data_IF_910250582680
#
_entry.id   IF_910250582680
#
_cell.length_a   1.000
_cell.length_b   1.000
_cell.length_c   1.000
_cell.angle_alpha   90.00
_cell.angle_beta   90.00
_cell.angle_gamma   90.00
#
_symmetry.space_group_name_H-M   'P 1'
#
loop_
_entity.id
_entity.type
_entity.pdbx_description
1 polymer ?
#
# COMPACT_ATOMS: atom_id res chain seq x y z
N UNK A 1 -9.94 -32.82 -44.50
CA UNK A 1 -8.60 -32.14 -45.17
C UNK A 1 -9.01 -30.39 -45.00
N UNK A 2 -9.12 -29.77 -44.11
CA UNK A 2 -8.37 -29.87 -42.70
C UNK A 2 -8.86 -29.35 -41.60
N UNK A 3 -8.97 -28.87 -40.82
CA UNK A 3 -9.07 -28.32 -39.25
C UNK A 3 -7.78 -28.12 -39.00
N UNK A 4 -7.91 -26.86 -38.05
CA UNK A 4 -7.31 -26.54 -36.96
C UNK A 4 -6.00 -25.12 -37.68
N UNK A 5 -6.92 -24.23 -37.89
CA UNK A 5 -6.10 -23.03 -37.51
C UNK A 5 -5.97 -22.68 -35.59
N UNK A 6 -5.07 -22.82 -35.13
CA UNK A 6 -4.75 -23.09 -33.73
C UNK A 6 -3.79 -21.94 -33.40
N UNK A 7 -4.50 -20.97 -33.39
CA UNK A 7 -4.17 -19.14 -32.83
C UNK A 7 -3.69 -19.55 -31.70
N UNK A 8 -2.25 -20.25 -31.33
CA UNK A 8 -1.38 -19.74 -30.41
C UNK A 8 -1.00 -18.15 -30.02
N UNK A 9 -2.14 -17.69 -28.63
CA UNK A 9 -1.89 -16.91 -28.30
C UNK A 9 -1.03 -17.05 -27.06
N UNK A 10 0.43 -16.63 -28.09
CA UNK A 10 1.81 -16.41 -26.98
C UNK A 10 1.37 -15.16 -26.54
N UNK A 11 0.49 -14.79 -25.09
CA UNK A 11 0.65 -14.70 -24.00
C UNK A 11 2.09 -15.05 -22.91
N UNK A 12 2.75 -13.35 -23.30
CA UNK A 12 4.39 -13.39 -22.67
C UNK A 12 3.84 -13.29 -20.97
N UNK A 13 4.39 -14.43 -20.55
CA UNK A 13 4.13 -15.02 -19.32
C UNK A 13 4.95 -13.48 -18.49
N UNK A 14 4.80 -12.14 -17.89
CA UNK A 14 4.87 -11.31 -16.98
C UNK A 14 4.99 -11.62 -15.88
N UNK A 15 4.80 -12.92 -15.50
CA UNK A 15 4.44 -12.92 -14.02
C UNK A 15 5.78 -12.12 -13.10
N UNK A 16 6.78 -12.92 -13.76
CA UNK A 16 8.08 -12.30 -12.90
C UNK A 16 8.36 -11.23 -12.61
N UNK A 17 7.73 -10.01 -13.42
CA UNK A 17 7.64 -8.53 -13.35
C UNK A 17 6.96 -7.99 -12.76
N UNK A 18 6.11 -9.23 -12.04
CA UNK A 18 4.94 -8.51 -11.01
C UNK A 18 5.47 -8.72 -9.57
N UNK A 19 5.96 -7.43 -8.69
CA UNK A 19 5.98 -7.60 -7.31
C UNK A 19 4.72 -8.42 -6.67
N UNK A 20 4.98 -9.44 -5.36
CA UNK A 20 4.07 -10.30 -4.78
C UNK A 20 4.12 -9.77 -3.72
N UNK A 21 3.32 -10.11 -2.92
CA UNK A 21 3.02 -10.00 -1.26
C UNK A 21 4.52 -10.04 -0.44
N UNK A 22 5.41 -10.72 -1.01
CA UNK A 22 6.35 -11.41 0.12
C UNK A 22 7.10 -9.95 -0.40
N UNK A 23 7.12 -9.68 -1.07
CA UNK A 23 8.74 -8.75 -1.76
C UNK A 23 7.83 -7.34 -0.97
N UNK A 24 6.24 -7.04 -1.17
CA UNK A 24 5.93 -6.27 -0.65
C UNK A 24 5.94 -5.42 0.96
N UNK A 25 5.52 -6.79 1.76
CA UNK A 25 5.72 -6.79 2.75
C UNK A 25 7.31 -6.55 3.31
N UNK A 26 8.25 -7.39 3.01
CA UNK A 26 9.79 -7.22 3.31
C UNK A 26 9.73 -5.51 3.31
N UNK A 27 9.25 -4.57 1.88
CA UNK A 27 9.55 -3.28 1.96
C UNK A 27 8.90 -2.53 3.01
N UNK A 28 7.63 -2.76 3.12
CA UNK A 28 6.85 -2.06 4.54
C UNK A 28 7.60 -1.99 5.79
N UNK A 29 7.83 -3.36 5.71
CA UNK A 29 8.64 -3.52 7.31
C UNK A 29 9.76 -2.97 7.15
N UNK A 30 10.48 -2.22 6.44
CA UNK A 30 11.61 -1.54 6.29
C UNK A 30 11.25 -0.34 6.63
N UNK A 31 9.93 0.04 5.74
CA UNK A 31 9.90 1.79 6.23
C UNK A 31 9.95 1.29 7.68
N UNK A 32 8.64 0.45 8.26
CA UNK A 32 8.45 0.60 9.70
C UNK A 32 9.59 0.93 10.78
N UNK A 33 10.79 -0.19 10.47
CA UNK A 33 11.85 -0.56 11.15
C UNK A 33 12.67 1.12 10.92
N UNK A 34 12.42 1.82 10.38
CA UNK A 34 13.16 2.90 9.98
C UNK A 34 12.38 3.88 10.89
N UNK A 35 11.29 4.10 11.30
CA UNK A 35 10.83 5.18 11.84
C UNK A 35 9.69 4.86 12.44
N UNK A 36 9.73 3.43 13.91
CA UNK A 36 9.00 3.19 14.34
C UNK A 36 8.36 3.69 15.68
N UNK A 37 8.16 4.64 16.35
CA UNK A 37 7.58 5.21 17.00
C UNK A 37 6.76 6.20 16.10
N UNK A 38 6.81 6.40 14.25
CA UNK A 38 6.32 8.00 14.28
C UNK A 38 5.12 6.42 12.31
N UNK A 39 6.00 5.67 11.86
CA UNK A 39 5.14 5.10 10.86
C UNK A 39 4.99 3.57 11.47
N UNK A 40 3.78 3.23 11.06
CA UNK A 40 3.38 1.38 10.72
C UNK A 40 2.82 1.24 9.41
N UNK A 41 3.32 -0.02 8.55
CA UNK A 41 3.10 -0.42 7.73
C UNK A 41 2.06 -1.67 8.10
N UNK A 42 0.89 -2.04 7.78
CA UNK A 42 0.31 -3.52 7.40
C UNK A 42 0.99 -4.04 6.66
N UNK A 43 0.80 -5.41 6.92
CA UNK A 43 0.99 -6.55 5.44
C UNK A 43 -0.41 -6.13 4.46
N UNK A 44 0.12 -6.81 3.28
CA UNK A 44 -0.87 -7.05 2.29
C UNK A 44 -2.13 -8.01 2.67
N UNK A 45 -2.45 -8.35 3.01
CA UNK A 45 -3.09 -9.22 3.56
C UNK A 45 -4.18 -8.89 4.67
N UNK A 46 -3.83 -7.89 5.52
CA UNK A 46 -5.00 -6.84 5.95
C UNK A 46 -5.58 -6.40 5.64
N UNK A 47 -5.86 -5.63 4.72
CA UNK A 47 -7.27 -5.29 3.76
C UNK A 47 -8.26 -6.23 3.40
N UNK A 48 -7.16 -7.05 3.09
CA UNK A 48 -7.96 -8.54 2.62
C UNK A 48 -9.13 -8.47 3.37
N UNK A 49 -8.06 -9.74 4.86
CA UNK A 49 -9.58 -10.15 6.07
C UNK A 49 -10.22 -9.37 6.39
N UNK A 50 -9.60 -8.03 6.19
CA UNK A 50 -10.45 -6.84 7.06
C UNK A 50 -11.91 -7.20 5.90
N UNK A 51 -11.55 -6.96 4.95
CA UNK A 51 -12.82 -6.73 3.87
C UNK A 51 -13.52 -7.86 3.74
N UNK A 52 -13.26 -9.10 3.72
CA UNK A 52 -14.11 -10.76 3.22
C UNK A 52 -14.43 -10.90 4.82
N UNK A 53 -13.40 -11.20 6.46
CA UNK A 53 -13.94 -11.61 7.26
C UNK A 53 -14.56 -10.29 8.12
N UNK A 54 -13.99 -9.49 8.08
CA UNK A 54 -14.31 -8.17 9.04
C UNK A 54 -13.77 -8.26 10.36
N UNK A 55 -14.31 -7.40 11.26
CA UNK A 55 -13.11 -6.80 12.15
C UNK A 55 -12.48 -7.89 13.15
N UNK A 56 -13.56 -8.94 13.68
CA UNK A 56 -13.40 -9.93 14.86
C UNK A 56 -12.28 -10.98 13.95
N UNK A 57 -11.98 -10.89 13.17
CA UNK A 57 -10.91 -11.72 12.05
C UNK A 57 -9.51 -10.72 12.40
N UNK A 58 -9.69 -9.59 12.18
CA UNK A 58 -8.35 -8.71 12.21
C UNK A 58 -7.87 -7.83 13.70
N UNK A 59 -8.98 -8.08 14.76
CA UNK A 59 -8.71 -7.28 15.92
C UNK A 59 -7.65 -7.61 17.11
N UNK A 60 -7.11 -8.70 16.73
CA UNK A 60 -5.78 -9.34 17.20
C UNK A 60 -4.59 -9.04 16.37
N UNK A 61 -4.39 -8.57 14.92
CA UNK A 61 -3.23 -7.96 14.22
C UNK A 61 -2.78 -6.88 14.87
N UNK A 62 -3.06 -5.80 15.63
CA UNK A 62 -2.42 -4.86 15.93
C UNK A 62 -2.08 -5.18 17.77
N UNK A 63 -2.72 -6.67 18.43
CA UNK A 63 -2.39 -6.93 20.11
C UNK A 63 -0.91 -6.12 20.27
N UNK A 64 0.39 -6.39 19.38
CA UNK A 64 1.38 -6.04 19.78
C UNK A 64 1.57 -4.94 19.58
N UNK A 65 0.71 -3.95 19.18
CA UNK A 65 1.33 -2.31 18.68
C UNK A 65 0.34 -1.49 18.53
N UNK A 66 0.50 -0.52 19.32
CA UNK A 66 -0.18 0.74 19.39
C UNK A 66 -0.54 1.45 18.47
N UNK A 67 -1.31 1.42 17.16
CA UNK A 67 -1.35 2.43 15.84
C UNK A 67 -1.58 3.70 15.95
N UNK A 68 -2.49 3.97 17.32
CA UNK A 68 -2.93 4.85 17.69
C UNK A 68 -1.80 6.08 18.20
N UNK A 69 -0.45 5.31 18.46
CA UNK A 69 0.73 6.13 18.97
C UNK A 69 0.87 6.80 17.90
N UNK A 70 0.66 5.94 16.29
CA UNK A 70 1.76 6.61 15.58
C UNK A 70 1.16 7.91 14.55
N UNK A 71 1.85 8.52 13.91
CA UNK A 71 1.60 9.69 12.82
C UNK A 71 0.95 9.41 11.51
N UNK A 72 1.63 8.01 10.82
CA UNK A 72 1.26 7.87 9.90
C UNK A 72 1.19 6.11 9.82
N UNK A 73 0.07 5.75 8.90
CA UNK A 73 -0.25 4.23 8.88
C UNK A 73 -0.34 4.23 7.19
N UNK A 74 0.25 3.08 6.50
CA UNK A 74 0.12 2.60 5.59
C UNK A 74 -0.18 1.02 5.22
N UNK A 75 -1.21 1.06 4.10
CA UNK A 75 -2.22 -0.24 3.96
C UNK A 75 -1.93 -0.69 2.50
N UNK A 76 -1.00 -1.64 1.98
CA UNK A 76 -0.89 -2.63 0.85
C UNK A 76 -2.31 -2.73 0.75
N UNK A 77 -2.88 -2.52 -0.57
CA UNK A 77 -4.34 -3.33 -0.90
C UNK A 77 -4.64 -3.69 -1.93
N UNK A 78 -4.71 -5.39 -2.11
CA UNK A 78 -4.38 -5.83 -3.57
C UNK A 78 -6.39 -5.98 -3.59
N UNK A 79 -6.02 -5.75 -5.30
CA UNK A 79 -7.76 -5.43 -5.56
C UNK A 79 -7.33 -6.79 -6.46
N UNK A 80 -8.59 -8.02 -5.97
CA UNK A 80 -7.77 -9.50 -6.60
C UNK A 80 -8.22 -9.69 -7.99
N UNK A 81 -9.57 -9.42 -8.26
CA UNK A 81 -10.04 -9.57 -10.07
C UNK A 81 -9.14 -8.65 -11.01
N UNK A 82 -8.67 -7.55 -10.51
CA UNK A 82 -7.79 -6.85 -11.48
C UNK A 82 -6.20 -7.29 -11.59
N UNK A 83 -5.84 -8.01 -10.11
CA UNK A 83 -4.86 -8.37 -10.09
C UNK A 83 -3.34 -6.90 -9.59
N UNK A 84 -4.48 -5.74 -9.42
CA UNK A 84 -3.58 -4.87 -8.84
C UNK A 84 -3.50 -4.34 -7.46
N UNK A 85 -1.94 -3.39 -7.32
CA UNK A 85 -1.57 -3.05 -6.35
C UNK A 85 -2.09 -1.52 -6.04
N UNK A 86 -2.63 -0.96 -4.87
CA UNK A 86 -2.87 0.18 -4.04
C UNK A 86 -2.53 0.20 -3.16
N UNK A 87 -2.26 1.42 -2.46
CA UNK A 87 -1.99 2.09 -1.29
C UNK A 87 -2.79 2.90 -0.65
N UNK A 88 -3.49 2.49 0.77
CA UNK A 88 -4.17 3.54 1.59
C UNK A 88 -3.04 4.24 2.61
N UNK A 89 -3.03 5.13 3.01
CA UNK A 89 -2.17 6.36 3.73
C UNK A 89 -2.86 6.95 4.79
N UNK A 90 -3.10 6.57 6.01
CA UNK A 90 -3.75 7.06 7.33
C UNK A 90 -2.82 8.37 7.98
N UNK A 91 -3.06 9.36 8.00
CA UNK A 91 -2.29 10.50 8.39
C UNK A 91 -3.22 11.03 9.63
N UNK A 92 -2.74 10.64 10.96
CA UNK A 92 -3.13 10.91 12.11
C UNK A 92 -3.27 12.24 12.64
N UNK A 93 -2.36 13.06 12.06
CA UNK A 93 -2.00 14.61 12.18
C UNK A 93 -2.80 15.18 12.02
N UNK A 94 -2.99 15.31 10.29
CA UNK A 94 -4.07 15.47 9.10
C UNK A 94 -5.10 15.23 9.10
N UNK A 95 -5.28 13.91 10.02
CA UNK A 95 -6.83 13.31 10.17
C UNK A 95 -7.45 13.22 8.36
N UNK A 96 -6.83 12.63 7.91
CA UNK A 96 -6.87 11.92 6.15
C UNK A 96 -6.80 10.34 6.36
N UNK A 97 -7.77 10.00 5.65
CA UNK A 97 -6.91 8.67 5.25
C UNK A 97 -6.96 8.85 3.30
N UNK A 98 -6.02 8.92 2.55
CA UNK A 98 -5.79 8.84 1.00
C UNK A 98 -5.49 7.35 0.79
N UNK A 99 -6.44 7.31 -0.43
CA UNK A 99 -6.10 6.00 -1.93
C UNK A 99 -5.57 6.77 -2.54
N UNK A 100 -4.15 6.03 -3.30
CA UNK A 100 -3.09 6.37 -4.19
C UNK A 100 -3.47 4.92 -4.73
N UNK A 101 -3.32 5.08 -5.94
CA UNK A 101 -3.77 3.79 -7.14
C UNK A 101 -2.80 4.44 -8.40
N UNK A 102 -2.20 4.13 -8.95
CA UNK A 102 -1.63 4.13 -10.24
C UNK A 102 -1.99 3.81 -11.70
N UNK A 103 -2.98 3.37 -11.49
CA UNK A 103 -3.90 3.83 -12.71
C UNK A 103 -5.59 4.51 -12.61
N UNK A 104 -5.06 5.56 -11.66
CA UNK A 104 -6.22 6.18 -11.53
C UNK A 104 -7.50 5.80 -10.88
N UNK A 105 -7.63 4.24 -10.00
CA UNK A 105 -8.54 4.00 -9.88
C UNK A 105 -9.39 4.55 -8.42
N UNK A 106 -10.38 4.54 -8.03
CA UNK A 106 -11.30 5.09 -6.85
C UNK A 106 -12.09 4.02 -6.23
N UNK A 107 -11.75 3.97 -5.08
CA UNK A 107 -12.48 2.77 -3.82
C UNK A 107 -12.96 3.95 -2.62
N UNK A 108 -13.78 4.24 -2.63
CA UNK A 108 -14.01 4.89 -1.71
C UNK A 108 -14.80 3.88 -0.57
N UNK A 109 -14.84 2.53 -0.79
CA UNK A 109 -15.24 1.34 -0.24
C UNK A 109 -14.66 1.17 1.41
N UNK A 110 -13.41 1.05 0.28
CA UNK A 110 -12.37 0.51 0.90
C UNK A 110 -11.97 1.56 2.03
N UNK A 111 -11.70 3.28 1.61
CA UNK A 111 -11.36 4.36 2.18
C UNK A 111 -12.09 4.42 4.28
N UNK A 112 -13.67 3.51 3.45
CA UNK A 112 -14.85 3.88 4.58
C UNK A 112 -14.67 2.75 5.55
N UNK A 113 -14.14 1.49 5.13
CA UNK A 113 -14.03 0.66 5.67
C UNK A 113 -12.68 0.77 6.25
N UNK A 114 -11.82 1.17 6.15
CA UNK A 114 -10.34 1.77 7.13
C UNK A 114 -11.08 2.57 7.87
N UNK A 115 -11.64 3.62 8.10
CA UNK A 115 -12.29 4.17 8.98
C UNK A 115 -13.24 3.83 9.96
N UNK A 116 -13.92 2.85 9.25
CA UNK A 116 -15.11 1.90 10.02
C UNK A 116 -13.79 0.81 11.29
N UNK A 117 -12.64 0.53 10.32
CA UNK A 117 -11.84 -0.49 11.42
C UNK A 117 -11.25 0.10 12.44
N UNK A 118 -10.83 1.90 12.21
CA UNK A 118 -10.41 2.68 13.09
C UNK A 118 -11.08 2.82 14.33
N UNK A 119 -12.13 3.15 14.05
CA UNK A 119 -13.43 3.27 14.69
C UNK A 119 -13.48 2.04 15.95
N UNK A 120 -13.72 0.87 15.34
CA UNK A 120 -13.90 -0.40 16.42
C UNK A 120 -12.34 -0.95 16.80
N UNK A 121 -11.14 -0.27 16.31
CA UNK A 121 -10.10 -0.68 16.80
C UNK A 121 -9.68 0.18 18.36
N UNK A 122 -10.12 1.43 17.94
CA UNK A 122 -10.05 2.60 18.85
C UNK A 122 -10.60 2.12 20.08
N UNK A 123 -11.81 1.75 20.08
CA UNK A 123 -13.47 1.45 21.24
C UNK A 123 -12.22 0.01 21.94
N UNK A 124 -11.82 -1.08 21.49
CA UNK A 124 -11.50 -2.05 21.84
C UNK A 124 -9.77 -2.25 22.03
N UNK A 125 -9.34 -1.01 21.73
CA UNK A 125 -7.80 -1.00 22.15
C UNK A 125 -7.56 0.05 23.35
N UNK A 126 -8.37 1.30 23.31
CA UNK A 126 -8.33 2.78 24.12
C UNK A 126 -9.65 2.82 24.85
N UNK A 127 -10.67 2.00 25.12
CA UNK A 127 -11.74 1.85 25.83
C UNK A 127 -12.71 3.37 25.34
N UNK A 128 -12.41 3.92 24.46
CA UNK A 128 -12.74 5.59 23.98
C UNK A 128 -13.31 5.44 22.62
N UNK A 129 -14.41 6.29 22.15
CA UNK A 129 -15.25 6.38 20.91
C UNK A 129 -13.48 6.96 20.08
N UNK A 130 -13.73 6.70 18.88
CA UNK A 130 -12.78 7.48 18.10
C UNK A 130 -14.13 8.47 16.84
N UNK A 131 -14.16 9.52 17.28
CA UNK A 131 -14.60 10.42 16.89
C UNK A 131 -14.06 10.77 14.95
N UNK A 132 -15.02 10.59 13.93
CA UNK A 132 -14.62 10.49 12.27
C UNK A 132 -14.83 12.32 12.37
N UNK A 133 -15.33 12.94 13.00
CA UNK A 133 -15.02 14.61 12.52
C UNK A 133 -14.10 15.03 12.25
N UNK A 134 -14.32 15.94 11.27
CA UNK A 134 -12.81 16.48 10.34
C UNK A 134 -11.98 15.53 9.70
N UNK A 135 -12.26 13.93 9.48
CA UNK A 135 -11.28 13.41 8.73
C UNK A 135 -11.76 13.24 7.26
N UNK A 136 -10.77 13.18 6.30
CA UNK A 136 -11.24 13.33 5.19
C UNK A 136 -10.56 12.74 4.56
N UNK A 137 -11.55 11.86 3.66
CA UNK A 137 -11.54 10.76 2.91
C UNK A 137 -11.06 10.95 0.97
N UNK A 138 -10.33 10.74 0.79
CA UNK A 138 -9.68 10.57 -1.10
C UNK A 138 -9.41 10.08 -1.56
N UNK A 139 -10.16 10.00 -2.66
CA UNK A 139 -8.89 8.80 -3.61
C UNK A 139 -8.05 10.44 -4.54
N UNK A 140 -6.77 10.20 -4.97
CA UNK A 140 -5.59 11.11 -5.16
C UNK A 140 -5.76 10.71 -6.20
N UNK A 141 -6.09 12.26 -6.95
CA UNK A 141 -5.64 12.19 -8.24
C UNK A 141 -4.34 12.35 -9.37
N UNK A 142 -3.82 13.50 -8.55
CA UNK A 142 -2.51 13.60 -9.40
C UNK A 142 -1.11 13.30 -8.39
N UNK A 143 -0.88 11.96 -8.29
CA UNK A 143 0.05 10.98 -8.23
C UNK A 143 0.22 10.30 -9.76
N UNK A 144 2.14 10.07 -9.16
CA UNK A 144 2.09 9.52 -10.90
C UNK A 144 1.55 8.05 -10.92
N UNK A 145 1.86 7.88 -12.07
CA UNK A 145 0.73 7.32 -12.94
C UNK A 145 1.81 6.07 -13.60
N UNK A 146 1.32 4.90 -13.53
CA UNK A 146 1.44 3.73 -14.42
C UNK A 146 1.41 3.68 -16.24
N UNK A 147 2.11 3.32 -16.87
CA UNK A 147 1.87 3.23 -17.77
C UNK A 147 1.86 1.87 -19.07
N UNK A 148 2.05 0.32 -17.53
CA UNK A 148 2.30 -0.65 -17.93
C UNK A 148 1.23 -1.13 -17.14
N UNK A 149 0.98 -2.79 -16.72
CA UNK A 149 0.25 -3.61 -16.23
C UNK A 149 1.40 -4.07 -14.95
N UNK A 150 2.55 -4.30 -14.69
CA UNK A 150 3.17 -4.88 -14.20
C UNK A 150 4.11 -3.88 -12.67
N UNK A 151 3.77 -2.83 -13.03
CA UNK A 151 4.40 -1.83 -12.14
C UNK A 151 3.76 -1.46 -10.78
N UNK A 152 2.70 -1.82 -10.79
CA UNK A 152 1.67 -1.45 -9.28
C UNK A 152 2.65 -1.63 -7.86
N UNK A 153 2.95 -2.85 -7.77
CA UNK A 153 3.64 -3.12 -6.52
C UNK A 153 4.62 -1.80 -6.54
N UNK A 154 5.57 -2.27 -7.67
CA UNK A 154 6.44 -0.85 -7.62
C UNK A 154 6.16 0.73 -7.33
N UNK A 155 5.03 0.87 -7.84
CA UNK A 155 4.22 2.42 -7.47
C UNK A 155 3.81 2.69 -5.56
N UNK A 156 3.05 1.15 -5.71
CA UNK A 156 3.01 1.19 -3.75
C UNK A 156 3.70 1.29 -3.01
N UNK A 157 5.30 0.49 -3.14
CA UNK A 157 6.52 0.81 -2.45
C UNK A 157 6.82 2.10 -2.39
N UNK A 158 7.00 2.55 -3.44
CA UNK A 158 7.69 4.35 -3.87
C UNK A 158 6.42 5.57 -3.42
N UNK A 159 5.49 4.93 -3.48
CA UNK A 159 4.26 5.88 -3.02
C UNK A 159 4.50 5.85 -1.16
N UNK A 160 4.72 4.83 -0.68
CA UNK A 160 4.94 4.45 0.93
C UNK A 160 5.91 5.33 1.11
N UNK A 161 6.95 4.61 0.50
CA UNK A 161 8.66 5.17 0.86
C UNK A 161 8.45 7.14 0.99
N UNK A 162 8.37 7.21 0.00
CA UNK A 162 8.25 8.94 -0.06
C UNK A 162 7.03 9.45 0.98
N UNK A 163 5.68 9.03 0.89
CA UNK A 163 4.77 9.98 1.84
C UNK A 163 5.21 9.73 3.41
N UNK A 164 6.44 8.55 3.54
CA UNK A 164 6.37 7.90 4.97
C UNK A 164 7.93 9.07 5.22
N UNK A 165 8.24 9.84 4.67
CA UNK A 165 9.39 11.29 4.81
C UNK A 165 8.80 11.88 4.31
N UNK A 166 6.99 12.63 4.18
CA UNK A 166 7.14 13.64 3.99
C UNK A 166 7.61 14.26 2.63
N UNK A 167 8.17 13.47 1.56
CA UNK A 167 8.50 13.79 0.08
C UNK A 167 7.72 14.34 -0.68
N UNK A 168 7.34 15.05 -1.85
CA UNK A 168 6.69 14.68 -2.37
C UNK A 168 6.56 13.52 -3.63
N UNK A 169 6.11 13.32 -4.29
CA UNK A 169 5.59 12.34 -5.30
C UNK A 169 6.46 12.89 -6.73
N UNK A 170 7.63 13.13 -6.59
CA UNK A 170 8.26 13.53 -8.21
C UNK A 170 8.58 12.91 -8.95
N UNK A 171 8.15 11.42 -8.90
CA UNK A 171 8.60 10.54 -9.88
C UNK A 171 7.80 9.97 -11.01
N UNK A 172 8.03 9.16 -11.82
CA UNK A 172 7.33 8.67 -12.76
C UNK A 172 7.45 6.97 -13.38
N UNK A 173 6.99 6.92 -14.33
CA UNK A 173 7.09 5.76 -14.84
C UNK A 173 8.30 5.23 -15.42
N UNK A 174 9.70 6.48 -15.99
CA UNK A 174 10.71 6.07 -16.35
C UNK A 174 11.79 5.58 -15.17
N UNK A 175 11.35 5.71 -14.02
CA UNK A 175 12.10 5.35 -12.95
C UNK A 175 12.26 3.91 -12.56
N UNK A 176 10.76 3.15 -12.85
CA UNK A 176 10.38 2.20 -12.42
C UNK A 176 11.82 0.54 -12.11
N UNK A 177 12.69 0.83 -13.75
CA UNK A 177 13.57 0.00 -13.92
C UNK A 177 15.03 0.32 -12.95
N UNK A 178 14.58 1.51 -12.49
CA UNK A 178 15.53 2.01 -11.38
C UNK A 178 15.27 1.67 -10.07
N UNK A 179 13.82 1.80 -9.52
CA UNK A 179 13.73 1.25 -8.49
C UNK A 179 13.41 0.34 -8.18
N UNK A 180 12.99 -1.22 -9.18
CA UNK A 180 12.69 -2.29 -8.80
C UNK A 180 14.38 -2.45 -8.24
N UNK A 181 15.24 -2.34 -8.98
CA UNK A 181 16.98 -2.87 -8.40
C UNK A 181 17.29 -2.38 -7.30
N UNK A 182 16.41 -0.63 -6.73
CA UNK A 182 16.78 0.20 -5.46
C UNK A 182 15.58 -1.04 -4.33
N UNK A 183 14.86 -1.29 -4.85
CA UNK A 183 13.54 -2.25 -3.75
C UNK A 183 14.18 -3.36 -3.52
N UNK A 184 14.83 -4.17 -4.38
CA UNK A 184 15.96 -5.44 -3.86
C UNK A 184 16.78 -5.25 -3.44
N UNK A 185 17.57 -4.64 -3.28
CA UNK A 185 18.97 -4.17 -3.16
C UNK A 185 18.95 -3.91 -1.48
N UNK A 186 17.74 -3.07 -1.17
CA UNK A 186 17.53 -2.26 0.22
C UNK A 186 16.99 -3.65 0.84
N UNK A 187 16.11 -4.79 0.46
CA UNK A 187 15.51 -6.13 0.72
C UNK A 187 17.09 -6.67 1.15
N UNK A 188 17.96 -6.85 0.43
CA UNK A 188 18.69 -7.42 0.07
C UNK A 188 20.42 -7.25 1.61
N UNK A 189 19.67 -5.92 1.71
CA UNK A 189 20.88 -5.20 2.76
C UNK A 189 20.23 -4.60 3.63
N UNK A 190 18.59 -4.76 4.11
CA UNK A 190 17.65 -4.76 5.15
C UNK A 190 17.60 -3.48 5.94
N UNK A 191 18.02 -2.16 4.51
CA UNK A 191 18.69 -1.19 5.21
C UNK A 191 17.72 -0.29 3.75
N UNK A 192 17.07 0.86 3.78
CA UNK A 192 16.55 1.80 3.50
C UNK A 192 17.74 2.63 2.77
N UNK A 193 17.89 3.60 2.28
CA UNK A 193 19.00 4.90 1.64
C UNK A 193 18.29 6.12 2.42
N UNK A 194 19.43 6.53 2.96
CA UNK A 194 19.32 7.64 3.91
C UNK A 194 18.35 8.91 2.99
N UNK A 195 18.71 9.15 1.63
CA UNK A 195 17.69 9.50 1.41
C UNK A 195 16.69 9.16 0.29
N UNK A 196 15.41 9.80 -0.10
CA UNK A 196 14.78 9.71 -1.12
C UNK A 196 15.54 10.48 -2.54
N UNK A 197 16.22 9.81 -3.16
CA UNK A 197 16.94 10.99 -4.29
C UNK A 197 16.09 11.83 -5.07
N UNK A 198 16.33 13.12 -4.82
CA UNK A 198 15.54 14.12 -5.52
C UNK A 198 16.16 13.91 -7.42
N UNK A 199 15.07 13.87 -8.23
CA UNK A 199 14.99 13.48 -9.42
C UNK A 199 15.46 14.29 -10.01
#
# INVERSE_FOLDING_TARGET
MDLDDEQYDFTVDNSHLYLNDEVINKYMDLITERSPDTVYAFNTFFYLALSDKGYSHVCRWTKKIDIFSKKKLFIPVHIEDENHWCLIYVDFVHKFIKYYDSLRGRNFKCLKLILKYLMMEHVDKKGKDFHPSGWLLMNVKNCPQQLNHWDCGVFVCMFAEYLSRDAPLNFSQKHMNRFRRQIEFEIKKKKLRKSVSET
#
